data_IF_130581508393
#
_entry.id   IF_130581508393
#
_cell.length_a   1.000
_cell.length_b   1.000
_cell.length_c   1.000
_cell.angle_alpha   90.00
_cell.angle_beta   90.00
_cell.angle_gamma   90.00
#
_symmetry.space_group_name_H-M   'P 1'
#
loop_
_entity.id
_entity.type
_entity.pdbx_description
1 polymer ?
#
# COMPACT_ATOMS: atom_id res chain seq x y z
N UNK A 1 -28.54 -11.55 -39.28
CA UNK A 1 -28.75 -10.18 -39.07
C UNK A 1 -28.05 -9.52 -37.66
N UNK A 2 -26.64 -9.37 -38.07
CA UNK A 2 -26.71 -7.68 -38.17
C UNK A 2 -25.64 -7.05 -36.80
N UNK A 3 -25.03 -6.83 -36.67
CA UNK A 3 -24.22 -5.60 -36.82
C UNK A 3 -22.40 -5.69 -37.50
N UNK A 4 -21.99 -5.63 -38.60
CA UNK A 4 -20.65 -4.99 -38.69
C UNK A 4 -20.41 -3.66 -38.84
N UNK A 5 -18.86 -3.34 -38.50
CA UNK A 5 -18.29 -2.08 -38.43
C UNK A 5 -18.20 -1.19 -37.16
N UNK A 6 -16.73 -0.92 -37.10
CA UNK A 6 -15.81 -0.56 -38.64
C UNK A 6 -14.15 0.04 -38.30
N UNK A 7 -13.78 -0.84 -38.63
CA UNK A 7 -11.94 -0.34 -38.75
C UNK A 7 -11.60 0.90 -39.15
N UNK A 8 -11.11 1.95 -38.43
CA UNK A 8 -10.88 3.21 -38.87
C UNK A 8 -9.05 3.06 -38.24
N UNK A 9 -8.57 2.43 -39.40
CA UNK A 9 -7.06 2.81 -39.80
C UNK A 9 -6.72 3.87 -40.45
N UNK A 10 -6.26 4.59 -39.75
CA UNK A 10 -5.81 6.52 -39.82
C UNK A 10 -4.01 5.91 -40.20
N UNK A 11 -3.41 5.25 -40.97
CA UNK A 11 -1.91 5.80 -41.97
C UNK A 11 -2.22 7.66 -42.03
N UNK A 12 -1.06 7.82 -41.31
CA UNK A 12 -0.70 9.06 -41.96
C UNK A 12 0.80 9.11 -42.53
N UNK A 13 0.70 10.00 -43.44
CA UNK A 13 1.93 9.80 -44.50
C UNK A 13 3.05 9.81 -43.86
N UNK A 14 4.25 9.96 -44.43
CA UNK A 14 5.56 9.93 -44.06
C UNK A 14 6.29 10.90 -44.62
N UNK A 15 6.40 12.30 -44.52
CA UNK A 15 7.22 13.13 -45.03
C UNK A 15 8.86 13.16 -44.12
N UNK A 16 9.65 12.87 -45.20
CA UNK A 16 11.04 13.21 -44.92
C UNK A 16 10.91 15.07 -44.80
N UNK A 17 11.76 14.96 -43.93
CA UNK A 17 12.70 16.79 -43.51
C UNK A 17 14.33 16.52 -43.06
N UNK A 18 15.04 16.25 -43.87
CA UNK A 18 16.27 15.81 -43.77
C UNK A 18 16.93 17.59 -42.67
N UNK A 19 17.91 17.71 -42.16
CA UNK A 19 18.36 18.34 -41.46
C UNK A 19 17.95 19.27 -40.39
N UNK A 20 17.86 18.74 -38.95
CA UNK A 20 18.96 19.25 -38.14
C UNK A 20 19.62 18.61 -37.64
N UNK A 21 21.08 18.61 -36.91
CA UNK A 21 21.83 18.03 -36.23
C UNK A 21 22.02 18.91 -34.34
N UNK A 22 20.61 19.30 -34.23
CA UNK A 22 20.62 19.65 -33.15
C UNK A 22 20.57 18.38 -32.36
N UNK A 23 21.86 17.81 -31.62
CA UNK A 23 21.50 16.86 -30.55
C UNK A 23 20.57 17.13 -29.52
N UNK A 24 19.75 16.27 -29.03
CA UNK A 24 18.95 16.36 -27.95
C UNK A 24 19.94 16.34 -26.70
N UNK A 25 20.62 17.32 -26.19
CA UNK A 25 20.80 16.55 -24.82
C UNK A 25 19.78 16.10 -24.06
N UNK A 26 19.53 15.15 -23.76
CA UNK A 26 18.74 14.19 -23.10
C UNK A 26 19.66 14.38 -21.65
N UNK A 27 19.68 15.16 -21.63
CA UNK A 27 19.59 14.82 -19.66
C UNK A 27 19.09 14.59 -19.07
N UNK A 28 19.10 13.43 -18.14
CA UNK A 28 18.27 12.74 -18.08
C UNK A 28 17.78 13.07 -16.49
N UNK A 29 16.38 13.95 -16.84
CA UNK A 29 15.34 14.73 -15.88
C UNK A 29 15.65 13.56 -14.82
N UNK A 30 16.41 13.86 -13.74
CA UNK A 30 16.41 12.74 -12.62
C UNK A 30 15.34 12.82 -12.08
N UNK A 31 14.07 12.15 -12.34
CA UNK A 31 12.56 12.38 -11.30
C UNK A 31 12.74 11.30 -10.12
N UNK A 32 13.83 11.51 -9.14
CA UNK A 32 14.38 10.62 -8.19
C UNK A 32 14.27 11.42 -6.98
N UNK A 33 12.94 12.22 -6.32
CA UNK A 33 12.75 12.43 -5.17
C UNK A 33 11.04 13.01 -4.95
N UNK A 34 10.45 11.66 -5.19
CA UNK A 34 9.11 11.64 -5.12
C UNK A 34 8.64 10.77 -4.51
N UNK A 35 9.38 9.91 -3.74
CA UNK A 35 9.64 8.18 -3.23
C UNK A 35 9.54 8.29 -1.62
N UNK A 36 10.30 9.17 -1.02
CA UNK A 36 11.12 9.06 0.80
C UNK A 36 9.69 9.62 1.61
N UNK A 37 8.83 10.81 0.97
CA UNK A 37 7.79 11.44 1.82
C UNK A 37 6.89 10.36 1.94
N UNK A 38 6.69 9.51 1.07
CA UNK A 38 5.53 8.47 1.11
C UNK A 38 5.57 7.26 2.66
N UNK A 39 6.69 7.14 2.91
CA UNK A 39 7.06 6.40 3.90
C UNK A 39 7.31 6.44 5.28
N UNK A 40 7.81 8.08 5.83
CA UNK A 40 7.57 8.08 7.10
C UNK A 40 5.91 8.71 7.44
N UNK A 41 4.95 9.01 6.32
CA UNK A 41 3.65 9.14 6.39
C UNK A 41 2.86 7.85 7.19
N UNK A 42 3.33 6.78 6.81
CA UNK A 42 2.45 5.37 7.05
C UNK A 42 2.78 4.95 8.45
N UNK A 43 4.60 5.04 8.66
CA UNK A 43 4.63 5.10 10.21
C UNK A 43 3.83 6.12 10.83
N UNK A 44 3.75 7.23 10.54
CA UNK A 44 3.29 7.97 11.48
C UNK A 44 1.92 7.99 11.73
N UNK A 45 1.39 7.52 11.11
CA UNK A 45 -0.55 7.12 11.11
C UNK A 45 -0.64 6.08 11.60
N UNK A 46 0.37 5.35 12.21
CA UNK A 46 0.21 4.05 12.56
C UNK A 46 0.87 4.06 14.24
N UNK A 47 1.35 5.04 14.30
CA UNK A 47 2.04 5.40 15.81
C UNK A 47 0.70 5.74 16.53
N UNK A 48 -0.07 7.18 15.69
CA UNK A 48 -0.81 7.48 16.20
C UNK A 48 -1.96 6.79 16.53
N UNK A 49 -2.37 6.10 15.58
CA UNK A 49 -3.32 5.20 15.62
C UNK A 49 -3.10 4.09 17.09
N UNK A 50 -1.62 3.88 17.20
CA UNK A 50 -1.63 2.83 18.49
C UNK A 50 -1.32 3.46 20.01
N UNK A 51 -1.32 5.50 19.71
CA UNK A 51 -1.26 5.57 20.94
C UNK A 51 -2.80 6.38 20.98
N UNK A 52 -3.70 6.68 20.18
CA UNK A 52 -4.95 6.72 20.55
C UNK A 52 -5.65 5.88 21.10
N UNK A 53 -5.45 4.62 20.42
CA UNK A 53 -6.22 3.67 20.92
C UNK A 53 -6.10 3.42 22.43
N UNK A 54 -4.54 3.45 22.87
CA UNK A 54 -3.78 3.19 24.00
C UNK A 54 -4.42 4.18 25.08
N UNK A 55 -4.59 5.70 24.60
CA UNK A 55 -5.64 6.51 25.62
C UNK A 55 -7.02 6.29 25.65
N UNK A 56 -7.47 5.69 24.38
CA UNK A 56 -9.18 5.29 24.96
C UNK A 56 -9.32 3.90 25.46
N UNK A 57 -7.98 3.41 25.67
CA UNK A 57 -8.14 1.92 26.47
C UNK A 57 -8.13 1.91 27.34
N UNK A 58 -6.85 3.00 28.08
CA UNK A 58 -6.57 3.54 29.57
C UNK A 58 -7.61 4.11 29.59
N UNK A 59 -8.59 5.23 28.76
CA UNK A 59 -9.49 5.81 29.64
C UNK A 59 -11.02 5.23 29.87
N UNK A 60 -10.86 3.93 28.94
CA UNK A 60 -12.13 3.25 29.66
C UNK A 60 -11.96 2.14 30.34
N UNK A 61 -10.65 1.94 30.88
CA UNK A 61 -10.18 1.20 32.27
C UNK A 61 -10.48 2.19 33.44
N UNK A 62 -9.96 3.13 33.54
CA UNK A 62 -10.22 4.13 34.52
C UNK A 62 -11.89 4.34 34.59
N UNK A 63 -12.17 4.34 33.56
CA UNK A 63 -14.03 5.07 33.84
C UNK A 63 -14.92 3.82 34.27
N UNK A 64 -14.16 2.46 33.89
CA UNK A 64 -14.32 1.06 34.49
C UNK A 64 -14.19 1.44 36.13
N UNK A 65 -12.92 1.23 36.53
CA UNK A 65 -12.68 1.51 37.66
C UNK A 65 -13.83 2.47 38.61
N UNK A 66 -13.76 3.77 38.05
CA UNK A 66 -14.60 5.05 38.90
C UNK A 66 -15.93 4.50 38.87
N UNK A 67 -16.52 3.86 37.72
CA UNK A 67 -18.20 3.23 37.61
C UNK A 67 -18.32 1.91 37.57
N UNK A 68 -17.23 1.64 38.37
CA UNK A 68 -18.05 0.29 38.75
C UNK A 68 -19.22 -0.10 39.72
N UNK A 69 -19.53 1.00 40.03
CA UNK A 69 -21.62 0.83 40.85
C UNK A 69 -22.38 0.54 39.49
N UNK A 70 -23.30 -0.37 39.17
CA UNK A 70 -24.12 -0.33 38.87
C UNK A 70 -25.29 0.13 38.79
N UNK A 71 -25.83 0.55 37.27
CA UNK A 71 -26.91 1.53 37.38
C UNK A 71 -28.19 0.51 37.00
N UNK A 72 -28.92 1.06 37.89
CA UNK A 72 -30.44 0.71 38.25
C UNK A 72 -30.74 1.16 36.60
N UNK A 73 -31.72 0.20 36.24
CA UNK A 73 -32.66 1.23 34.87
C UNK A 73 -33.65 0.10 35.71
N UNK A 74 -34.98 1.04 36.15
CA UNK A 74 -36.07 1.10 36.66
C UNK A 74 -37.06 1.00 35.23
N UNK A 75 -37.45 -0.15 34.52
CA UNK A 75 -38.40 -0.08 33.50
C UNK A 75 -39.71 -0.81 34.04
N UNK A 76 -40.98 -0.18 33.79
CA UNK A 76 -42.20 -0.50 34.75
C UNK A 76 -42.49 -1.59 34.75
N UNK A 77 -42.40 -2.76 34.27
CA UNK A 77 -42.31 -4.48 34.59
C UNK A 77 -41.53 -4.90 35.35
N UNK A 78 -39.63 -4.45 34.73
CA UNK A 78 -38.53 -5.26 35.71
C UNK A 78 -37.45 -3.70 36.13
N UNK A 79 -36.37 -4.60 36.94
CA UNK A 79 -35.56 -3.67 37.16
C UNK A 79 -34.21 -4.76 37.03
N UNK A 80 -33.41 -3.92 36.32
CA UNK A 80 -31.89 -4.12 35.28
C UNK A 80 -30.87 -3.55 35.85
N UNK A 81 -29.98 -4.48 36.83
CA UNK A 81 -28.82 -3.82 37.26
C UNK A 81 -27.89 -4.25 36.30
N UNK A 82 -27.14 -3.11 35.37
CA UNK A 82 -26.11 -3.21 34.71
C UNK A 82 -25.32 -2.16 34.28
N UNK A 83 -23.85 -2.77 34.19
CA UNK A 83 -22.63 -2.12 34.79
C UNK A 83 -22.21 -1.48 33.20
N UNK A 84 -22.74 -0.19 33.32
CA UNK A 84 -22.39 1.03 32.06
C UNK A 84 -20.71 0.08 31.44
N UNK A 85 -19.75 0.26 32.44
CA UNK A 85 -18.37 -0.41 32.27
C UNK A 85 -18.60 -1.56 30.96
N UNK A 86 -19.30 -2.53 31.25
CA UNK A 86 -19.72 -4.15 30.61
C UNK A 86 -20.12 -3.66 29.09
N UNK A 87 -21.13 -2.55 29.22
CA UNK A 87 -21.63 -2.49 27.50
C UNK A 87 -20.32 -1.48 26.92
N UNK A 88 -19.52 -0.46 27.07
CA UNK A 88 -18.88 -0.11 27.09
C UNK A 88 -17.50 -0.60 26.62
N UNK A 89 -17.33 -1.81 27.38
CA UNK A 89 -16.39 -2.55 26.93
C UNK A 89 -16.63 -3.66 25.79
N UNK A 90 -17.69 -3.83 25.78
CA UNK A 90 -18.08 -5.00 24.20
C UNK A 90 -18.12 -4.10 22.78
N UNK A 91 -18.65 -2.62 23.37
CA UNK A 91 -18.60 -1.67 22.50
C UNK A 91 -17.21 -1.06 21.47
N UNK A 92 -16.08 -1.39 22.91
CA UNK A 92 -14.85 -1.02 22.29
C UNK A 92 -14.11 -2.38 21.60
N UNK A 93 -14.57 -3.39 22.15
CA UNK A 93 -14.03 -4.60 21.63
C UNK A 93 -14.45 -4.90 20.27
N UNK A 94 -15.93 -4.79 19.94
CA UNK A 94 -16.32 -5.01 18.57
C UNK A 94 -15.78 -3.64 17.79
N UNK A 95 -15.46 -2.90 18.54
CA UNK A 95 -14.97 -1.53 17.59
C UNK A 95 -13.57 -1.99 16.77
N UNK A 96 -12.90 -2.23 17.95
CA UNK A 96 -11.73 -3.08 18.16
C UNK A 96 -10.99 -3.95 17.09
N UNK A 97 -11.90 -4.99 17.39
CA UNK A 97 -12.01 -6.19 16.24
C UNK A 97 -12.05 -5.77 15.13
N UNK A 98 -13.15 -5.07 14.66
CA UNK A 98 -13.40 -4.47 13.17
C UNK A 98 -12.40 -3.67 12.63
N UNK A 99 -11.98 -2.53 13.49
CA UNK A 99 -10.11 -1.88 12.78
C UNK A 99 -9.12 -3.06 12.71
N UNK A 100 -9.03 -3.91 13.57
CA UNK A 100 -7.80 -4.87 13.85
C UNK A 100 -8.28 -5.57 12.46
N UNK A 101 -8.99 -5.90 12.03
CA UNK A 101 -9.55 -6.68 10.72
C UNK A 101 -9.10 -6.30 9.36
N UNK A 102 -10.29 -5.13 9.20
CA UNK A 102 -9.40 -4.08 8.67
C UNK A 102 -7.87 -3.95 8.12
N UNK A 103 -7.39 -3.41 9.14
CA UNK A 103 -5.55 -3.22 9.23
C UNK A 103 -4.85 -4.34 8.80
N UNK A 104 -5.59 -5.24 9.72
CA UNK A 104 -4.66 -6.82 9.55
C UNK A 104 -4.62 -7.24 8.34
N UNK A 105 -5.72 -7.29 7.37
CA UNK A 105 -5.87 -7.64 5.58
C UNK A 105 -5.00 -6.49 4.86
N UNK A 106 -5.11 -5.19 5.00
CA UNK A 106 -4.48 -4.35 4.52
C UNK A 106 -2.78 -4.11 4.75
N UNK A 107 -2.13 -4.88 6.10
CA UNK A 107 -1.02 -5.22 6.48
C UNK A 107 -0.29 -6.17 5.71
N UNK A 108 -1.06 -7.49 5.47
CA UNK A 108 -1.46 -8.40 5.18
C UNK A 108 -0.78 -8.86 3.49
N UNK A 109 -1.57 -7.97 2.77
CA UNK A 109 -1.40 -7.69 1.56
C UNK A 109 -0.38 -6.97 0.94
N UNK A 110 0.08 -6.07 1.54
CA UNK A 110 0.86 -4.85 1.60
C UNK A 110 2.71 -5.46 1.90
N UNK A 111 2.37 -6.65 3.03
CA UNK A 111 3.65 -7.78 3.41
C UNK A 111 3.94 -8.36 1.62
N UNK A 112 2.67 -8.98 1.25
CA UNK A 112 2.87 -10.16 0.01
C UNK A 112 3.76 -9.31 -0.95
N UNK A 113 3.28 -8.11 -1.39
CA UNK A 113 3.40 -7.14 -2.52
C UNK A 113 5.16 -6.80 -2.08
N UNK A 114 5.55 -6.59 -1.09
CA UNK A 114 7.13 -6.17 -0.71
C UNK A 114 7.83 -7.64 -0.80
N UNK A 115 7.20 -8.59 -1.14
CA UNK A 115 8.23 -9.70 -1.08
C UNK A 115 8.16 -9.99 -2.56
N UNK A 116 7.34 -9.67 -3.38
CA UNK A 116 7.06 -10.60 -4.87
C UNK A 116 7.85 -8.79 -5.46
N UNK A 117 7.85 -7.95 -4.94
CA UNK A 117 8.72 -6.70 -5.28
C UNK A 117 10.40 -7.03 -4.96
N UNK A 118 10.20 -7.95 -3.59
CA UNK A 118 11.78 -8.05 -3.73
C UNK A 118 12.39 -9.35 -4.41
N UNK A 119 11.49 -9.83 -5.08
CA UNK A 119 11.81 -11.58 -5.71
C UNK A 119 12.12 -10.83 -7.64
N UNK A 120 11.73 -9.76 -7.75
CA UNK A 120 11.46 -9.49 -9.25
C UNK A 120 13.06 -8.22 -9.13
N UNK A 121 12.90 -8.05 -7.83
CA UNK A 121 14.50 -7.43 -7.81
C UNK A 121 15.87 -7.89 -7.97
N UNK A 122 15.62 -9.01 -7.05
CA UNK A 122 16.73 -10.14 -7.32
C UNK A 122 16.97 -10.70 -8.47
N UNK A 123 15.81 -11.39 -9.22
CA UNK A 123 15.95 -11.41 -10.64
C UNK A 123 16.42 -10.46 -11.73
N UNK A 124 16.01 -9.55 -11.46
CA UNK A 124 16.76 -8.18 -12.22
C UNK A 124 18.22 -8.18 -11.91
N UNK A 125 18.55 -8.06 -10.77
CA UNK A 125 20.03 -7.95 -10.25
C UNK A 125 21.17 -9.41 -10.87
N UNK A 126 20.38 -10.49 -10.81
CA UNK A 126 20.93 -11.60 -11.33
C UNK A 126 21.14 -11.90 -12.76
N UNK A 127 19.73 -11.14 -14.12
CA UNK A 127 20.08 -10.64 -15.30
C UNK A 127 21.25 -9.93 -15.41
N UNK A 128 21.17 -9.09 -15.07
CA UNK A 128 22.29 -7.83 -15.23
C UNK A 128 23.56 -8.12 -14.95
N UNK A 129 23.85 -9.22 -13.72
CA UNK A 129 25.51 -9.75 -13.28
C UNK A 129 25.47 -10.87 -14.53
N UNK A 130 24.45 -11.62 -15.28
CA UNK A 130 24.76 -12.23 -15.87
C UNK A 130 25.02 -11.60 -17.19
N UNK A 131 24.68 -10.92 -17.56
CA UNK A 131 24.96 -10.33 -18.99
C UNK A 131 26.23 -9.53 -18.71
N UNK A 132 26.67 -9.11 -17.74
CA UNK A 132 27.81 -7.98 -17.66
C UNK A 132 29.22 -9.33 -17.33
N UNK A 133 28.92 -10.74 -17.47
CA UNK A 133 29.66 -12.02 -17.09
C UNK A 133 29.63 -12.74 -18.23
N UNK A 134 28.65 -12.63 -19.54
CA UNK A 134 28.33 -13.13 -20.51
C UNK A 134 29.55 -12.59 -21.40
N UNK A 135 30.85 -13.93 -21.73
CA UNK A 135 32.19 -13.66 -22.14
C UNK A 135 31.54 -12.77 -23.65
N UNK A 136 32.74 -11.54 -23.76
CA UNK A 136 32.78 -10.84 -24.72
C UNK A 136 33.22 -11.82 -26.00
N UNK A 137 33.56 -13.08 -25.76
CA UNK A 137 34.06 -13.73 -27.04
C UNK A 137 33.02 -14.16 -28.25
N UNK A 138 32.07 -14.38 -27.74
CA UNK A 138 30.65 -14.32 -28.91
C UNK A 138 30.77 -12.91 -29.94
N UNK A 139 31.11 -11.46 -29.70
CA UNK A 139 31.27 -10.62 -29.92
C UNK A 139 32.39 -10.22 -31.13
N UNK A 140 33.66 -10.94 -30.53
CA UNK A 140 35.30 -10.83 -30.86
C UNK A 140 35.01 -12.39 -32.50
N UNK A 141 34.22 -13.63 -31.67
CA UNK A 141 33.69 -14.18 -33.36
C UNK A 141 33.10 -13.72 -34.76
N UNK A 142 32.00 -12.87 -34.01
CA UNK A 142 31.10 -12.63 -35.02
C UNK A 142 31.93 -11.50 -35.98
N UNK A 143 33.06 -11.07 -35.72
CA UNK A 143 34.24 -9.78 -36.96
C UNK A 143 34.95 -10.96 -37.54
N UNK A 144 35.41 -11.77 -37.10
CA UNK A 144 36.16 -12.65 -38.25
C UNK A 144 35.85 -13.61 -39.09
N UNK A 145 34.28 -13.84 -39.51
CA UNK A 145 33.89 -14.82 -40.54
C UNK A 145 33.12 -13.32 -41.37
#
# INVERSE_FOLDING_TARGET
MGRRGRRWRRRRPRSGATGSTARPSTRPSTPKRRHEIGRTVKHASTIVGLLAGALIGGYLLLFALENAHPVTIDLVVARFEVAIYAVAAVAFLAGFAVASLVFGASWLRSRAERRRLKQHAATLEEEVQRLRNAPLEDLAAAEEG
#
